data_IF_272751527348
#
_entry.id   IF_272751527348
#
_cell.length_a   1.000
_cell.length_b   1.000
_cell.length_c   1.000
_cell.angle_alpha   90.00
_cell.angle_beta   90.00
_cell.angle_gamma   90.00
#
_symmetry.space_group_name_H-M   'P 1'
#
loop_
_entity.id
_entity.type
_entity.pdbx_description
1 polymer ?
#
# COMPACT_ATOMS: atom_id res chain seq x y z
N UNK A 1 -13.61 6.61 -9.34
CA UNK A 1 -12.68 6.10 -10.44
C UNK A 1 -13.08 4.04 -10.49
N UNK A 2 -12.67 3.40 -9.25
CA UNK A 2 -13.13 2.43 -9.39
C UNK A 2 -14.10 2.20 -8.14
N UNK A 3 -15.01 0.90 -8.38
CA UNK A 3 -16.03 0.80 -7.03
C UNK A 3 -16.49 -0.40 -7.14
N UNK A 4 -16.19 -1.24 -5.68
CA UNK A 4 -16.43 -2.36 -5.65
C UNK A 4 -18.01 -2.57 -4.76
N UNK A 5 -18.38 -2.90 -5.12
CA UNK A 5 -20.14 -3.44 -4.45
C UNK A 5 -19.85 -4.67 -4.14
N UNK A 6 -20.22 -5.23 -2.54
CA UNK A 6 -20.36 -6.28 -2.14
C UNK A 6 -19.47 -7.42 -2.79
N UNK A 7 -18.53 -7.67 -3.57
CA UNK A 7 -17.61 -8.49 -4.35
C UNK A 7 -17.46 -9.34 -3.45
N UNK A 8 -17.62 -11.05 -4.19
CA UNK A 8 -17.32 -12.15 -3.16
C UNK A 8 -16.91 -12.99 -4.52
N UNK A 9 -15.84 -13.91 -3.91
CA UNK A 9 -14.92 -15.09 -5.05
C UNK A 9 -14.87 -16.01 -4.14
N UNK A 10 -15.03 -17.09 -4.41
CA UNK A 10 -14.65 -18.52 -4.31
C UNK A 10 -13.70 -19.41 -5.19
N UNK A 11 -13.44 -20.34 -4.45
CA UNK A 11 -12.67 -21.41 -5.49
C UNK A 11 -12.82 -22.85 -5.14
N UNK A 12 -12.96 -23.82 -5.68
CA UNK A 12 -12.98 -25.17 -5.82
C UNK A 12 -11.65 -25.96 -5.65
N UNK A 13 -11.18 -26.02 -3.97
CA UNK A 13 -9.67 -26.53 -4.09
C UNK A 13 -9.86 -28.13 -3.36
N UNK A 14 -9.67 -29.19 -3.80
CA UNK A 14 -9.82 -30.56 -3.58
C UNK A 14 -11.01 -30.86 -3.33
N UNK A 15 -12.39 -30.23 -3.80
CA UNK A 15 -13.62 -30.64 -3.36
C UNK A 15 -14.23 -29.60 -2.27
N UNK A 16 -13.07 -28.85 -1.55
CA UNK A 16 -13.50 -27.89 -0.75
C UNK A 16 -13.50 -26.40 -1.34
N UNK A 17 -14.73 -25.78 -0.59
CA UNK A 17 -14.87 -24.32 -1.07
C UNK A 17 -14.06 -23.36 -0.67
N UNK A 18 -13.24 -22.66 -1.01
CA UNK A 18 -12.94 -21.69 -0.54
C UNK A 18 -13.53 -20.41 -0.99
N UNK A 19 -13.67 -19.47 0.25
CA UNK A 19 -13.81 -18.20 -0.19
C UNK A 19 -12.74 -16.98 -0.30
N UNK A 20 -12.26 -16.54 -1.19
CA UNK A 20 -11.43 -15.88 -1.17
C UNK A 20 -11.44 -14.54 -0.80
N UNK A 21 -12.51 -14.56 -1.29
CA UNK A 21 -12.89 -12.35 -1.26
C UNK A 21 -14.22 -13.02 -1.00
N UNK A 22 -14.70 -11.67 0.27
CA UNK A 22 -15.92 -11.91 1.15
C UNK A 22 -16.58 -10.77 1.06
N UNK A 23 -17.45 -10.19 0.16
CA UNK A 23 -18.62 -9.57 0.74
C UNK A 23 -17.77 -7.88 0.17
N UNK A 24 -16.67 -7.64 -0.12
CA UNK A 24 -16.29 -6.59 0.00
C UNK A 24 -16.19 -5.63 -0.95
N UNK A 25 -16.50 -4.28 -0.46
CA UNK A 25 -16.93 -2.77 -0.72
C UNK A 25 -15.80 -1.97 -0.61
N UNK A 26 -14.95 -1.25 -1.82
CA UNK A 26 -14.20 -0.64 -1.98
C UNK A 26 -14.29 0.43 -2.86
N UNK A 27 -14.34 2.37 -2.80
CA UNK A 27 -14.23 3.19 -3.41
C UNK A 27 -12.60 3.46 -3.22
N UNK A 28 -12.65 3.97 -4.76
CA UNK A 28 -10.87 4.23 -5.37
C UNK A 28 -11.40 5.82 -5.92
N UNK A 29 -10.93 6.76 -5.75
CA UNK A 29 -10.51 8.30 -6.56
C UNK A 29 -10.12 8.15 -7.61
N UNK A 30 -10.66 9.36 -8.25
CA UNK A 30 -9.54 9.27 -9.61
C UNK A 30 -8.20 10.39 -9.07
N UNK A 31 -7.25 9.08 -9.65
CA UNK A 31 -5.61 9.88 -9.39
C UNK A 31 -5.03 9.54 -8.05
N UNK A 32 -5.72 8.82 -7.26
CA UNK A 32 -5.83 8.36 -5.96
C UNK A 32 -4.71 7.08 -6.13
N UNK A 33 -4.09 6.72 -5.11
CA UNK A 33 -2.49 5.40 -5.23
C UNK A 33 -3.87 5.02 -3.85
N UNK A 34 -4.33 3.57 -4.02
CA UNK A 34 -5.36 3.12 -3.26
C UNK A 34 -4.26 1.68 -2.84
N UNK A 35 -3.89 1.45 -1.91
CA UNK A 35 -3.19 -0.07 -1.24
C UNK A 35 -4.23 -0.67 -0.46
N UNK A 36 -4.24 -2.47 -0.88
CA UNK A 36 -4.69 -3.33 0.21
C UNK A 36 -3.36 -3.56 0.55
N UNK A 37 -3.10 -4.23 2.29
CA UNK A 37 -2.55 -5.13 2.74
C UNK A 37 -2.87 -6.32 4.03
N UNK A 38 -2.51 -6.96 3.76
CA UNK A 38 -2.62 -8.04 4.84
C UNK A 38 -2.32 -9.37 4.60
N UNK A 39 -2.41 -10.37 5.45
CA UNK A 39 -1.48 -11.29 5.27
C UNK A 39 -1.43 -12.31 4.05
N UNK A 40 -0.46 -13.33 4.19
CA UNK A 40 -0.58 -13.74 2.82
C UNK A 40 -1.57 -15.06 3.55
N UNK A 41 -2.27 -15.20 1.93
CA UNK A 41 -3.58 -15.69 2.19
C UNK A 41 -4.60 -15.11 2.14
N UNK A 42 -4.53 -13.68 2.43
CA UNK A 42 -5.99 -12.68 3.02
C UNK A 42 -6.97 -12.67 1.76
N UNK A 43 -6.42 -13.13 0.38
CA UNK A 43 -7.56 -12.81 -0.65
C UNK A 43 -7.02 -11.33 -1.85
N UNK A 44 -6.12 -10.68 -1.13
CA UNK A 44 -5.65 -9.75 -1.83
C UNK A 44 -5.05 -9.91 -3.76
N UNK A 45 -4.81 -10.81 -4.17
CA UNK A 45 -4.19 -10.96 -5.43
C UNK A 45 -5.83 -11.47 -6.34
N UNK A 46 -6.20 -11.78 -5.07
CA UNK A 46 -8.27 -12.27 -6.06
C UNK A 46 -9.22 -11.58 -5.88
N UNK A 47 -8.66 -10.38 -5.21
CA UNK A 47 -9.03 -9.03 -5.23
C UNK A 47 -9.05 -8.20 -6.33
N UNK A 48 -7.96 -7.71 -6.64
CA UNK A 48 -6.94 -6.95 -7.56
C UNK A 48 -7.34 -7.95 -8.92
N UNK A 49 -7.14 -9.36 -9.31
CA UNK A 49 -7.86 -9.98 -10.12
C UNK A 49 -9.30 -9.71 -10.64
N UNK A 50 -10.11 -9.29 -9.55
CA UNK A 50 -11.23 -9.34 -9.66
C UNK A 50 -11.85 -8.03 -10.11
N UNK A 51 -11.17 -6.96 -9.75
CA UNK A 51 -11.42 -5.19 -10.51
C UNK A 51 -11.13 -5.59 -12.09
N UNK A 52 -10.27 -6.17 -12.80
CA UNK A 52 -10.44 -6.42 -14.28
C UNK A 52 -10.76 -7.47 -14.57
N UNK A 53 -11.77 -8.31 -14.00
CA UNK A 53 -12.09 -9.36 -14.07
C UNK A 53 -11.49 -10.71 -15.04
N UNK A 54 -10.21 -10.39 -14.69
CA UNK A 54 -9.14 -11.75 -14.95
C UNK A 54 -10.15 -12.84 -13.88
N UNK A 55 -10.25 -12.48 -12.59
CA UNK A 55 -11.20 -13.39 -11.74
C UNK A 55 -12.86 -13.11 -12.23
N UNK A 56 -13.70 -13.81 -12.54
CA UNK A 56 -14.59 -13.17 -12.24
C UNK A 56 -15.30 -13.21 -10.55
N UNK A 57 -16.20 -12.53 -10.46
CA UNK A 57 -16.75 -12.06 -8.94
C UNK A 57 -17.66 -13.18 -9.26
N UNK A 58 -18.01 -13.85 -7.95
CA UNK A 58 -19.60 -14.71 -7.65
C UNK A 58 -20.41 -14.08 -7.60
N UNK A 59 -20.38 -12.86 -6.88
CA UNK A 59 -21.24 -12.28 -6.52
C UNK A 59 -20.74 -10.56 -6.48
N UNK A 60 -21.68 -10.11 -6.46
CA UNK A 60 -21.24 -7.99 -6.56
C UNK A 60 -21.02 -7.66 -7.57
N UNK A 61 -20.53 -6.49 -7.50
CA UNK A 61 -20.53 -5.33 -9.05
C UNK A 61 -18.61 -5.09 -8.88
N UNK A 62 -18.59 -4.69 -10.16
CA UNK A 62 -17.00 -4.06 -10.41
C UNK A 62 -17.39 -3.13 -11.11
N UNK A 63 -17.21 -1.86 -11.14
CA UNK A 63 -17.85 -0.45 -11.79
C UNK A 63 -16.94 0.04 -11.78
N UNK A 64 -16.47 0.63 -13.31
CA UNK A 64 -15.16 1.54 -13.40
C UNK A 64 -15.83 2.89 -14.23
N UNK A 65 -15.07 3.52 -13.77
CA UNK A 65 -16.24 5.26 -14.54
C UNK A 65 -17.76 4.70 -14.53
N UNK A 66 -17.82 4.43 -13.58
CA UNK A 66 -19.61 4.59 -13.63
C UNK A 66 -19.86 3.44 -14.75
N UNK A 67 -19.11 2.17 -15.10
CA UNK A 67 -19.64 1.21 -16.28
C UNK A 67 -19.04 -0.15 -15.50
N UNK A 68 -20.62 -0.84 -14.99
CA UNK A 68 -20.35 -2.23 -14.65
C UNK A 68 -20.07 -3.12 -15.63
N UNK A 69 -18.55 -3.03 -14.78
CA UNK A 69 -17.83 -4.40 -15.84
C UNK A 69 -18.27 -5.95 -16.06
N UNK A 70 -19.21 -6.15 -14.86
CA UNK A 70 -19.41 -7.24 -14.43
C UNK A 70 -20.67 -7.90 -15.47
N UNK A 71 -21.29 -6.67 -16.06
CA UNK A 71 -22.47 -7.10 -17.14
C UNK A 71 -22.00 -7.40 -18.70
N UNK A 72 -20.67 -6.53 -18.92
CA UNK A 72 -20.02 -6.78 -20.06
C UNK A 72 -19.48 -7.64 -20.64
N UNK A 73 -20.08 -7.87 -22.28
CA UNK A 73 -19.83 -9.19 -22.90
C UNK A 73 -18.37 -9.05 -22.85
N UNK A 74 -17.82 -10.10 -23.88
CA UNK A 74 -16.19 -10.86 -23.75
C UNK A 74 -15.44 -9.97 -24.43
N UNK A 75 -16.21 -8.83 -25.84
CA UNK A 75 -15.73 -7.68 -26.99
C UNK A 75 -15.46 -6.55 -26.20
N UNK A 76 -16.73 -6.06 -25.21
CA UNK A 76 -16.74 -5.06 -24.66
C UNK A 76 -15.62 -5.01 -22.94
N UNK A 77 -15.69 -6.04 -22.85
CA UNK A 77 -14.63 -5.92 -21.36
C UNK A 77 -13.28 -6.11 -21.85
N UNK A 78 -12.76 -6.43 -23.06
CA UNK A 78 -11.42 -6.35 -23.99
C UNK A 78 -11.14 -4.73 -24.35
N UNK A 79 -12.40 -4.16 -24.55
CA UNK A 79 -11.80 -2.83 -24.44
C UNK A 79 -11.92 -1.81 -23.37
N UNK A 80 -12.87 -2.32 -22.34
CA UNK A 80 -12.52 -1.87 -21.05
C UNK A 80 -11.41 -2.02 -20.29
N UNK A 81 -10.59 -3.64 -20.23
CA UNK A 81 -9.36 -3.65 -20.13
C UNK A 81 -8.41 -3.00 -20.79
N UNK A 82 -8.06 -1.99 -21.76
CA UNK A 82 -6.98 -1.24 -22.34
C UNK A 82 -7.19 -0.25 -21.51
N UNK A 83 -8.16 0.53 -20.91
CA UNK A 83 -7.58 1.50 -19.55
C UNK A 83 -7.28 1.10 -18.46
N UNK A 84 -7.10 -0.41 -18.44
CA UNK A 84 -6.55 -1.09 -17.12
C UNK A 84 -5.09 -1.57 -17.22
N UNK A 85 -4.05 -1.06 -16.90
CA UNK A 85 -2.29 -1.27 -17.04
C UNK A 85 -2.63 -2.73 -15.72
N UNK A 86 -1.90 -3.91 -15.92
CA UNK A 86 -1.38 -4.60 -14.90
C UNK A 86 0.08 -5.01 -14.67
N UNK A 87 0.63 -5.41 -13.28
CA UNK A 87 1.59 -5.64 -12.89
C UNK A 87 1.32 -6.51 -12.36
N UNK A 88 2.34 -7.61 -12.65
CA UNK A 88 2.41 -9.04 -11.79
C UNK A 88 3.28 -9.05 -10.88
N UNK A 89 3.43 -10.00 -9.94
CA UNK A 89 4.52 -10.32 -9.14
C UNK A 89 5.66 -10.96 -10.01
N UNK A 90 5.02 -11.57 -10.64
CA UNK A 90 6.29 -12.75 -11.20
C UNK A 90 6.52 -11.83 -12.56
N UNK A 91 6.47 -10.47 -12.74
CA UNK A 91 6.89 -9.90 -14.19
C UNK A 91 6.38 -10.32 -15.38
N UNK A 92 5.78 -11.37 -15.50
CA UNK A 92 5.32 -12.03 -16.78
C UNK A 92 5.91 -11.64 -17.92
N UNK A 93 6.97 -11.17 -18.16
CA UNK A 93 7.45 -11.04 -19.27
C UNK A 93 7.98 -12.35 -20.34
N UNK A 94 7.53 -11.71 -21.82
CA UNK A 94 8.11 -13.38 -22.87
C UNK A 94 9.67 -12.99 -22.54
N UNK A 95 9.84 -14.56 -22.39
CA UNK A 95 11.53 -14.69 -22.03
C UNK A 95 11.95 -14.48 -23.69
N UNK A 96 11.25 -14.70 -24.46
CA UNK A 96 12.09 -14.93 -26.18
C UNK A 96 12.46 -13.36 -26.73
N UNK A 97 11.39 -12.91 -26.19
CA UNK A 97 11.27 -11.41 -26.95
C UNK A 97 11.89 -10.28 -26.08
N UNK A 98 12.38 -9.39 -26.83
CA UNK A 98 13.12 -7.99 -26.34
C UNK A 98 12.40 -7.42 -25.56
N UNK A 99 12.98 -6.50 -24.88
CA UNK A 99 12.14 -5.48 -23.96
C UNK A 99 11.34 -4.68 -24.85
N UNK A 100 11.97 -4.19 -26.28
CA UNK A 100 10.93 -3.56 -27.35
C UNK A 100 9.67 -4.31 -27.42
N UNK A 101 9.96 -5.63 -27.62
CA UNK A 101 8.76 -6.36 -27.97
C UNK A 101 7.63 -6.61 -26.66
N UNK A 102 8.43 -6.89 -25.94
CA UNK A 102 7.76 -7.44 -24.35
C UNK A 102 6.38 -5.91 -23.95
N UNK A 103 6.87 -4.26 -24.43
CA UNK A 103 6.09 -3.65 -24.47
C UNK A 103 5.36 -2.87 -25.74
N UNK A 104 5.56 -3.61 -26.70
CA UNK A 104 4.90 -3.60 -28.22
C UNK A 104 4.01 -4.29 -28.44
N UNK A 105 4.05 -5.79 -27.18
CA UNK A 105 3.25 -6.51 -27.76
C UNK A 105 1.48 -6.64 -27.73
N UNK A 106 1.02 -5.79 -26.41
CA UNK A 106 -0.22 -5.69 -26.82
C UNK A 106 -0.17 -4.97 -27.34
N UNK A 107 0.19 -3.68 -27.65
CA UNK A 107 -0.40 -2.75 -29.23
C UNK A 107 -0.60 -3.31 -30.66
N UNK A 108 0.68 -4.33 -30.41
CA UNK A 108 0.81 -5.01 -31.62
C UNK A 108 -0.62 -5.73 -32.14
N UNK A 109 -1.09 -6.68 -30.83
CA UNK A 109 -2.28 -7.53 -30.90
C UNK A 109 -3.08 -6.64 -31.03
N UNK A 110 -3.46 -5.50 -30.92
CA UNK A 110 -4.77 -4.34 -31.17
C UNK A 110 -4.52 -4.08 -32.69
N UNK A 111 -3.28 -4.38 -33.46
CA UNK A 111 -3.35 -3.70 -34.69
C UNK A 111 -2.71 -2.07 -34.46
N UNK A 112 -2.37 -1.83 -33.37
CA UNK A 112 -2.29 -0.22 -33.67
C UNK A 112 -1.39 -0.30 -34.58
N UNK A 113 -0.92 1.05 -35.10
CA UNK A 113 0.40 1.00 -36.48
C UNK A 113 1.52 1.23 -35.66
N UNK A 114 2.50 0.53 -37.38
CA UNK A 114 3.75 0.36 -36.80
C UNK A 114 4.46 1.86 -35.92
N UNK A 115 4.62 2.86 -36.31
CA UNK A 115 5.16 4.44 -36.01
C UNK A 115 4.54 4.72 -34.76
N UNK A 116 3.27 4.48 -34.60
CA UNK A 116 2.55 4.94 -33.09
C UNK A 116 2.65 3.96 -32.09
N UNK A 117 3.35 2.50 -32.01
CA UNK A 117 3.94 1.73 -31.49
C UNK A 117 5.27 2.41 -31.15
N UNK A 118 6.24 2.69 -31.95
CA UNK A 118 7.38 3.23 -32.39
C UNK A 118 7.72 4.31 -30.87
N UNK A 119 6.92 4.68 -31.36
CA UNK A 119 6.67 6.28 -29.99
C UNK A 119 6.64 5.97 -28.76
N UNK A 120 5.23 5.09 -28.55
CA UNK A 120 4.99 4.89 -27.15
C UNK A 120 5.45 4.41 -26.72
N UNK A 121 6.24 3.32 -27.56
CA UNK A 121 7.11 2.02 -26.81
C UNK A 121 8.62 3.34 -26.51
N UNK A 122 8.95 3.93 -27.13
CA UNK A 122 10.32 4.79 -26.72
C UNK A 122 9.91 5.81 -25.68
N UNK A 123 8.47 6.18 -26.06
CA UNK A 123 8.07 7.02 -24.21
C UNK A 123 8.05 6.23 -23.31
N UNK A 124 7.44 5.44 -22.92
CA UNK A 124 7.13 4.38 -21.62
C UNK A 124 8.87 3.93 -21.35
N UNK A 125 9.95 3.96 -22.14
CA UNK A 125 11.26 3.43 -22.10
C UNK A 125 11.67 4.42 -21.48
N UNK A 126 11.51 5.70 -22.03
CA UNK A 126 12.26 6.64 -20.87
C UNK A 126 12.05 7.38 -19.92
N UNK A 127 10.52 7.33 -19.43
CA UNK A 127 9.58 7.18 -18.34
C UNK A 127 10.25 5.89 -17.36
N UNK A 128 10.61 4.86 -17.55
CA UNK A 128 11.32 3.79 -16.72
C UNK A 128 12.88 3.76 -16.39
N UNK A 129 13.28 4.76 -17.33
CA UNK A 129 15.13 4.42 -17.79
C UNK A 129 15.80 3.70 -18.06
N UNK A 130 15.04 3.15 -19.05
CA UNK A 130 15.47 1.78 -19.76
C UNK A 130 15.47 1.52 -21.39
N UNK A 131 16.16 3.04 -21.92
CA UNK A 131 16.00 3.10 -23.46
C UNK A 131 17.43 2.18 -24.19
N UNK A 132 18.68 2.03 -23.10
CA UNK A 132 20.01 1.17 -23.53
C UNK A 132 19.74 -0.14 -23.70
N UNK A 133 18.14 -0.27 -22.55
CA UNK A 133 18.28 -1.60 -22.46
C UNK A 133 17.12 -2.31 -23.67
N UNK A 134 16.28 -1.38 -24.45
CA UNK A 134 15.52 -1.22 -25.29
C UNK A 134 15.57 -3.15 -26.48
N UNK A 135 17.02 -3.09 -27.12
CA UNK A 135 17.73 -4.61 -27.23
C UNK A 135 17.58 -6.10 -26.55
N UNK A 136 17.75 -5.81 -25.49
CA UNK A 136 17.79 -6.87 -24.57
C UNK A 136 17.16 -7.71 -24.41
N UNK A 137 17.42 -9.07 -23.73
CA UNK A 137 16.31 -10.11 -23.73
C UNK A 137 15.91 -9.97 -21.73
N UNK A 138 14.71 -10.50 -21.42
CA UNK A 138 14.71 -10.82 -20.12
C UNK A 138 15.39 -11.52 -19.12
N UNK A 139 16.40 -12.21 -19.85
CA UNK A 139 17.50 -12.96 -19.03
C UNK A 139 18.98 -12.23 -19.00
N UNK A 140 18.66 -10.63 -19.66
CA UNK A 140 19.75 -10.10 -19.94
C UNK A 140 20.01 -9.09 -18.29
N UNK A 141 18.35 -8.76 -18.13
CA UNK A 141 18.09 -8.12 -16.97
C UNK A 141 18.00 -8.29 -15.11
N UNK A 142 18.51 -7.00 -14.64
CA UNK A 142 18.33 -7.22 -13.01
C UNK A 142 17.07 -7.39 -12.62
N UNK A 143 16.19 -7.56 -11.57
CA UNK A 143 15.01 -7.78 -11.05
C UNK A 143 14.31 -6.70 -11.31
N UNK A 144 14.67 -5.53 -10.76
CA UNK A 144 14.51 -4.05 -11.01
C UNK A 144 13.93 -3.70 -12.11
N UNK A 145 15.02 -3.81 -13.21
CA UNK A 145 14.97 -3.67 -14.52
C UNK A 145 13.83 -4.71 -15.35
N UNK A 146 13.54 -6.09 -14.84
CA UNK A 146 12.27 -6.13 -14.87
C UNK A 146 11.31 -6.39 -14.75
N UNK A 147 11.10 -5.37 -13.75
CA UNK A 147 9.90 -4.30 -13.37
C UNK A 147 9.52 -3.74 -13.95
N UNK A 148 10.88 -2.85 -13.92
CA UNK A 148 10.40 -1.41 -15.01
C UNK A 148 9.91 -1.43 -16.58
N UNK A 149 10.43 -2.96 -17.07
CA UNK A 149 9.84 -3.21 -18.11
C UNK A 149 7.74 -3.76 -18.38
N UNK A 150 8.34 -4.20 -16.84
CA UNK A 150 6.65 -4.92 -16.42
C UNK A 150 5.44 -3.77 -16.60
N UNK A 151 6.07 -2.58 -15.71
CA UNK A 151 5.58 -0.89 -15.60
C UNK A 151 5.36 -0.81 -17.19
N UNK A 152 6.84 -0.47 -18.12
CA UNK A 152 6.15 0.25 -19.23
C UNK A 152 5.40 -0.15 -19.86
N UNK A 153 5.13 -1.75 -20.56
CA UNK A 153 4.29 -2.78 -20.91
C UNK A 153 2.59 -2.33 -20.46
N UNK A 154 2.87 -2.49 -18.73
CA UNK A 154 1.24 -1.96 -18.63
C UNK A 154 0.80 -0.65 -18.87
N UNK A 155 1.56 0.31 -19.05
CA UNK A 155 1.62 1.93 -19.45
C UNK A 155 1.29 1.90 -20.93
N UNK A 156 1.75 0.87 -21.65
CA UNK A 156 1.96 1.25 -23.25
C UNK A 156 0.48 1.55 -23.90
N UNK A 157 -1.09 0.68 -23.20
CA UNK A 157 -2.12 1.21 -23.48
C UNK A 157 -2.51 2.51 -23.17
N UNK A 158 -1.44 3.32 -22.38
CA UNK A 158 -2.19 4.75 -21.99
C UNK A 158 -3.30 4.49 -20.74
N UNK A 159 -2.99 3.52 -20.29
CA UNK A 159 -4.09 3.35 -19.16
C UNK A 159 -4.70 4.35 -18.00
N UNK A 160 -5.65 4.35 -17.93
CA UNK A 160 -6.13 5.21 -16.46
C UNK A 160 -5.97 5.10 -14.80
N UNK A 161 -6.20 3.51 -15.43
CA UNK A 161 -5.75 2.66 -14.16
C UNK A 161 -4.76 1.69 -14.23
N UNK A 162 -3.86 1.83 -12.91
CA UNK A 162 -2.72 0.49 -12.94
C UNK A 162 -3.17 -0.08 -11.61
N UNK A 163 -3.02 -1.35 -11.82
CA UNK A 163 -3.15 -2.44 -11.03
C UNK A 163 -2.02 -3.10 -10.71
N UNK A 164 -1.64 -3.37 -9.33
CA UNK A 164 -0.37 -3.91 -9.35
C UNK A 164 -0.61 -4.89 -7.92
N UNK A 165 0.22 -6.43 -8.58
CA UNK A 165 0.01 -7.54 -7.36
C UNK A 165 1.33 -7.60 -6.96
N UNK A 166 1.61 -6.55 -5.99
CA UNK A 166 2.85 -7.54 -5.25
C UNK A 166 3.87 -7.13 -5.61
N UNK A 167 4.35 -5.62 -6.84
CA UNK A 167 5.31 -5.68 -7.52
C UNK A 167 6.99 -5.27 -7.15
N UNK A 168 6.95 -5.14 -5.82
CA UNK A 168 8.24 -5.03 -5.15
C UNK A 168 8.47 -6.49 -3.77
N UNK A 169 7.66 -7.34 -3.88
CA UNK A 169 7.90 -8.51 -2.90
C UNK A 169 9.19 -9.19 -3.15
N UNK A 170 9.69 -8.99 -5.00
CA UNK A 170 11.12 -9.93 -4.88
C UNK A 170 12.41 -9.22 -4.93
N UNK A 171 12.15 -7.32 -4.64
CA UNK A 171 13.27 -6.71 -4.99
C UNK A 171 13.90 -6.50 -3.38
N UNK A 172 15.00 -6.16 -3.94
CA UNK A 172 15.84 -5.49 -2.52
C UNK A 172 15.27 -4.09 -2.41
N UNK A 173 16.01 -3.67 -0.79
CA UNK A 173 15.59 -2.04 -0.32
C UNK A 173 15.74 -1.43 -1.53
N UNK A 174 16.47 -0.94 -2.00
CA UNK A 174 17.14 -0.04 -3.02
C UNK A 174 16.27 0.05 -4.51
N UNK A 175 16.42 -0.99 -4.43
CA UNK A 175 15.14 -1.61 -6.05
C UNK A 175 14.21 -1.31 -5.79
N UNK A 176 13.21 -1.59 -4.22
CA UNK A 176 12.27 -1.07 -4.21
C UNK A 176 11.87 0.19 -3.89
N UNK A 177 12.38 0.76 -3.53
CA UNK A 177 12.33 2.62 -3.48
C UNK A 177 12.66 3.64 -4.94
N UNK A 178 13.06 2.80 -5.45
CA UNK A 178 13.52 3.23 -6.73
C UNK A 178 12.34 3.05 -7.96
N UNK A 179 11.29 1.88 -7.38
CA UNK A 179 10.09 1.26 -8.40
C UNK A 179 9.03 2.14 -7.44
N UNK A 180 8.93 2.08 -5.97
CA UNK A 180 8.09 3.15 -5.63
C UNK A 180 7.85 5.03 -5.86
N UNK A 181 9.06 5.32 -5.93
CA UNK A 181 9.77 6.67 -6.90
C UNK A 181 8.67 6.54 -8.11
N UNK A 182 8.98 5.46 -8.78
CA UNK A 182 9.05 5.53 -10.19
C UNK A 182 6.79 5.57 -10.30
N UNK A 183 6.25 4.70 -9.31
CA UNK A 183 5.09 4.85 -9.46
C UNK A 183 4.32 6.01 -9.11
N UNK A 184 5.15 7.01 -7.71
CA UNK A 184 4.87 8.11 -7.52
C UNK A 184 4.80 8.87 -8.83
N UNK A 185 5.70 9.17 -9.45
CA UNK A 185 6.19 9.78 -10.58
C UNK A 185 4.94 9.56 -11.55
N UNK A 186 4.79 8.12 -12.04
CA UNK A 186 3.49 8.11 -12.94
C UNK A 186 2.39 8.61 -12.73
N UNK A 187 1.85 8.16 -11.30
CA UNK A 187 0.65 8.47 -10.43
C UNK A 187 0.49 10.94 -10.76
N UNK A 188 1.57 10.91 -10.18
CA UNK A 188 1.72 12.57 -10.61
C UNK A 188 1.34 12.95 -11.88
N UNK A 189 2.52 12.75 -13.24
CA UNK A 189 3.10 13.20 -14.32
C UNK A 189 1.75 12.78 -15.30
N UNK A 190 0.92 11.56 -14.90
CA UNK A 190 0.06 10.72 -15.93
C UNK A 190 -1.23 11.23 -15.40
N UNK A 191 -1.20 11.38 -13.80
CA UNK A 191 -2.92 11.34 -13.28
C UNK A 191 -3.38 9.74 -13.28
N UNK A 192 -2.85 8.84 -13.39
CA UNK A 192 -2.85 7.53 -12.93
C UNK A 192 -3.51 7.38 -11.87
N UNK A 193 -4.69 6.46 -11.76
CA UNK A 193 -5.48 6.08 -10.40
C UNK A 193 -4.58 4.62 -10.21
N UNK A 194 -3.90 4.48 -9.46
CA UNK A 194 -3.20 3.32 -8.82
C UNK A 194 -3.82 2.50 -7.57
N UNK A 195 -4.00 1.20 -7.83
CA UNK A 195 -4.56 0.33 -6.73
C UNK A 195 -3.67 -0.18 -6.49
N UNK A 196 -2.96 -0.58 -5.74
CA UNK A 196 -1.81 -1.58 -4.92
C UNK A 196 -1.97 -2.86 -4.36
N UNK A 197 -1.58 -3.91 -4.47
CA UNK A 197 -1.52 -5.11 -2.94
C UNK A 197 -0.08 -5.14 -2.51
N UNK A 198 -0.21 -5.47 -1.42
CA UNK A 198 1.31 -5.98 -0.91
C UNK A 198 0.86 -6.48 0.12
N UNK A 199 2.19 -6.78 1.36
CA UNK A 199 2.16 -7.20 2.88
C UNK A 199 3.48 -6.11 3.45
N UNK A 200 3.72 -5.36 2.71
CA UNK A 200 4.69 -4.85 3.18
C UNK A 200 4.41 -3.08 3.82
N UNK A 201 3.99 -3.14 4.61
CA UNK A 201 3.74 -1.75 5.37
C UNK A 201 4.18 -0.44 4.68
N UNK A 202 5.49 -0.64 4.75
CA UNK A 202 6.43 0.72 4.35
C UNK A 202 6.11 0.71 2.92
N UNK A 203 5.91 -0.05 2.36
CA UNK A 203 5.05 0.68 1.08
C UNK A 203 3.92 1.24 0.99
N UNK A 204 2.81 1.11 1.82
CA UNK A 204 1.68 2.09 2.13
C UNK A 204 1.86 2.88 2.95
N UNK A 205 2.80 2.70 3.53
CA UNK A 205 3.38 4.05 3.58
C UNK A 205 3.82 5.44 3.35
N UNK A 206 4.53 5.12 2.63
CA UNK A 206 5.53 5.63 1.65
C UNK A 206 4.62 6.34 0.20
N UNK A 207 3.66 5.35 -0.20
CA UNK A 207 3.56 5.95 -1.48
C UNK A 207 1.37 6.38 -1.82
N UNK A 208 0.92 5.49 -0.22
CA UNK A 208 -0.63 5.45 -0.62
C UNK A 208 -1.51 6.59 -0.15
N UNK A 209 -2.39 7.12 -0.68
CA UNK A 209 -3.18 7.99 -0.01
C UNK A 209 -4.21 7.60 0.74
N UNK A 210 -4.90 6.14 0.43
CA UNK A 210 -5.65 4.93 1.33
C UNK A 210 -5.22 4.15 1.81
N UNK A 211 -5.77 3.12 2.35
CA UNK A 211 -5.48 1.65 2.72
C UNK A 211 -6.59 1.25 2.87
N UNK A 212 -6.49 -0.42 2.54
CA UNK A 212 -7.73 -1.40 3.11
C UNK A 212 -6.84 -2.01 3.91
N UNK A 213 -7.33 -2.88 4.82
CA UNK A 213 -6.55 -3.89 5.48
C UNK A 213 -7.74 -5.08 5.78
N UNK A 214 -7.16 -6.04 4.80
CA UNK A 214 -8.10 -7.74 4.49
C UNK A 214 -7.85 -8.89 5.49
N UNK A 215 -8.45 -9.66 5.99
CA UNK A 215 -8.19 -10.90 6.22
C UNK A 215 -9.31 -11.77 6.42
N UNK A 216 -8.82 -13.10 5.51
CA UNK A 216 -9.73 -14.12 5.88
C UNK A 216 -10.78 -13.81 4.77
N UNK A 217 -10.38 -13.15 3.60
CA UNK A 217 -10.98 -12.36 2.74
C UNK A 217 -12.12 -11.60 2.80
N UNK A 218 -11.87 -11.15 3.83
CA UNK A 218 -13.20 -10.09 4.38
C UNK A 218 -11.85 -8.24 4.05
N UNK A 219 -12.25 -7.23 4.02
CA UNK A 219 -12.29 -6.45 4.91
C UNK A 219 -12.75 -5.59 5.84
N UNK A 220 -11.22 -5.89 6.79
CA UNK A 220 -11.91 -5.62 8.18
C UNK A 220 -11.22 -4.01 8.54
N UNK A 221 -10.58 -3.28 8.03
CA UNK A 221 -10.66 -1.85 8.22
C UNK A 221 -10.40 -1.16 6.96
N UNK A 222 -10.48 0.14 6.79
CA UNK A 222 -9.99 1.35 5.91
C UNK A 222 -10.35 2.45 6.32
N UNK A 223 -9.40 3.45 5.79
CA UNK A 223 -9.33 4.78 5.68
C UNK A 223 -7.69 5.21 5.31
N UNK A 224 -8.00 6.88 5.24
CA UNK A 224 -6.44 7.46 5.06
C UNK A 224 -4.88 6.57 5.99
N UNK A 225 -4.20 6.18 5.17
CA UNK A 225 -2.79 6.13 5.78
C UNK A 225 -2.74 6.10 7.12
N UNK A 226 -2.82 7.49 7.83
CA UNK A 226 -2.70 8.09 8.35
C UNK A 226 -3.54 7.25 9.33
N UNK A 227 -4.70 7.65 9.43
CA UNK A 227 -5.65 7.44 10.32
C UNK A 227 -5.29 5.97 10.37
N UNK A 228 -5.04 4.98 9.90
CA UNK A 228 -4.85 3.73 10.26
C UNK A 228 -3.97 2.87 10.85
N UNK A 229 -2.76 4.26 10.68
CA UNK A 229 -1.13 4.02 11.45
C UNK A 229 -1.10 4.83 13.27
N UNK A 230 -2.15 5.28 12.91
CA UNK A 230 -2.08 6.17 14.01
C UNK A 230 -3.42 6.18 15.46
N UNK A 231 -4.82 5.07 14.55
CA UNK A 231 -6.11 5.27 15.07
C UNK A 231 -6.65 3.76 14.94
N UNK A 232 -6.00 2.84 14.31
CA UNK A 232 -6.66 1.41 14.17
C UNK A 232 -7.35 0.87 15.14
N UNK A 233 -8.45 0.16 14.79
CA UNK A 233 -9.35 0.31 15.70
C UNK A 233 -9.83 -1.35 15.77
N UNK A 234 -9.28 -2.33 14.47
CA UNK A 234 -9.66 -3.70 14.00
C UNK A 234 -8.52 -4.31 15.00
N UNK A 235 -8.51 -5.23 15.53
CA UNK A 235 -7.08 -6.04 16.63
C UNK A 235 -6.01 -6.72 15.21
N UNK A 236 -6.35 -7.00 14.16
CA UNK A 236 -5.52 -7.53 12.93
C UNK A 236 -4.89 -6.04 12.43
N UNK A 237 -5.55 -4.35 12.31
CA UNK A 237 -4.72 -3.68 12.20
C UNK A 237 -3.74 -3.56 13.00
N UNK A 238 -4.21 -3.09 14.58
CA UNK A 238 -3.60 -2.96 15.06
C UNK A 238 -1.97 -3.69 15.47
N UNK A 239 -2.53 -5.30 15.09
CA UNK A 239 -0.98 -6.36 15.02
C UNK A 239 -0.06 -5.83 14.01
N UNK A 240 -0.53 -5.68 12.80
CA UNK A 240 -0.35 -4.90 11.37
C UNK A 240 0.70 -3.87 11.65
N UNK A 241 0.29 -2.87 12.33
CA UNK A 241 0.92 -1.61 12.19
C UNK A 241 1.45 -1.62 13.68
N UNK A 242 1.56 -2.56 14.49
CA UNK A 242 1.93 -2.42 15.66
C UNK A 242 3.75 -3.45 15.85
N UNK A 243 3.29 -4.28 14.93
CA UNK A 243 4.38 -5.25 14.27
C UNK A 243 5.57 -4.42 14.01
N UNK A 244 5.31 -3.50 12.93
CA UNK A 244 6.31 -2.70 13.06
C UNK A 244 6.32 -1.51 13.71
N UNK A 245 5.90 -1.38 14.34
CA UNK A 245 6.16 0.08 15.92
C UNK A 245 6.47 -0.92 17.35
N UNK A 246 6.27 -1.95 16.92
CA UNK A 246 7.15 -2.47 18.07
C UNK A 246 8.62 -2.28 18.10
N UNK A 247 8.94 -1.32 19.02
CA UNK A 247 10.32 -1.18 19.27
C UNK A 247 10.69 -2.42 19.73
N UNK A 248 12.03 -2.85 19.12
CA UNK A 248 12.45 -4.36 19.95
C UNK A 248 12.98 -4.45 21.35
N UNK A 249 12.15 -3.93 22.53
CA UNK A 249 12.51 -3.59 23.92
C UNK A 249 11.82 -4.91 24.68
N UNK A 250 12.93 -5.81 25.53
CA UNK A 250 12.75 -6.66 26.03
C UNK A 250 11.77 -6.61 27.03
N UNK A 251 11.01 -8.04 27.12
CA UNK A 251 9.46 -7.76 27.77
C UNK A 251 10.09 -8.11 29.25
N UNK A 252 11.12 -8.29 30.14
CA UNK A 252 11.52 -7.98 31.42
C UNK A 252 12.36 -6.43 31.67
N UNK A 253 12.47 -5.85 30.56
CA UNK A 253 12.39 -3.99 30.56
C UNK A 253 11.25 -3.67 30.54
N UNK A 254 10.61 -3.70 29.55
CA UNK A 254 9.10 -3.56 29.74
C UNK A 254 8.51 -3.31 31.10
N UNK A 255 8.67 -4.66 31.87
CA UNK A 255 7.69 -5.16 32.93
C UNK A 255 8.33 -4.45 34.05
N UNK A 256 9.78 -3.95 34.10
CA UNK A 256 10.34 -2.81 34.84
C UNK A 256 10.02 -1.71 35.32
N UNK A 257 9.80 -0.96 33.69
CA UNK A 257 8.96 0.47 33.40
C UNK A 257 7.95 0.51 34.22
N UNK A 258 6.82 -0.39 33.63
CA UNK A 258 4.98 -0.67 34.17
C UNK A 258 4.93 -0.38 35.34
N UNK A 259 5.88 -0.99 36.31
CA UNK A 259 5.91 -1.08 37.65
C UNK A 259 6.36 0.16 38.56
N UNK A 260 7.05 1.32 37.70
CA UNK A 260 7.93 2.18 38.19
C UNK A 260 7.08 3.29 37.71
N UNK A 261 5.92 3.45 36.71
CA UNK A 261 5.71 4.35 36.18
C UNK A 261 4.61 4.11 35.00
N UNK A 262 4.29 5.06 34.11
CA UNK A 262 3.20 4.87 33.09
C UNK A 262 3.70 4.47 31.81
N UNK A 263 3.50 3.76 31.06
CA UNK A 263 4.30 3.56 29.72
C UNK A 263 2.89 3.48 28.88
N UNK A 264 3.53 5.01 27.77
CA UNK A 264 2.82 5.66 26.48
C UNK A 264 3.49 5.35 25.21
N UNK A 265 2.94 4.75 23.97
CA UNK A 265 3.33 5.84 22.96
C UNK A 265 2.52 7.04 22.26
N UNK A 266 3.30 7.78 21.90
CA UNK A 266 3.01 8.86 21.56
C UNK A 266 3.39 8.85 20.25
N UNK A 267 1.96 9.80 19.13
CA UNK A 267 2.50 9.81 17.75
C UNK A 267 2.06 11.27 17.25
N UNK A 268 3.00 12.04 16.86
CA UNK A 268 3.10 13.43 16.44
C UNK A 268 2.88 13.27 14.93
N UNK A 269 1.82 14.11 14.66
CA UNK A 269 1.39 14.35 13.10
C UNK A 269 1.95 15.38 12.92
N UNK A 270 2.30 15.41 11.73
CA UNK A 270 2.90 16.96 10.82
C UNK A 270 3.86 18.38 11.33
N UNK A 271 3.40 19.30 11.19
CA UNK A 271 4.52 20.18 11.96
C UNK A 271 4.26 20.20 14.03
N UNK A 272 3.16 19.24 14.07
CA UNK A 272 3.34 19.47 15.68
C UNK A 272 4.39 18.44 16.21
N UNK A 273 5.08 17.97 15.36
CA UNK A 273 6.25 17.06 15.68
C UNK A 273 7.19 17.89 16.18
N UNK A 274 7.43 19.40 15.90
CA UNK A 274 8.53 19.90 16.14
C UNK A 274 8.37 20.94 17.66
N UNK A 275 7.09 20.79 17.90
CA UNK A 275 7.08 21.20 19.80
C UNK A 275 7.69 20.02 20.78
N UNK A 276 8.70 21.08 21.82
CA UNK A 276 9.00 19.89 22.37
C UNK A 276 8.16 19.66 23.87
N UNK A 277 7.12 18.67 23.04
CA UNK A 277 5.97 18.71 24.08
C UNK A 277 6.13 18.00 25.58
N UNK A 278 7.46 16.53 25.83
CA UNK A 278 7.88 16.47 26.70
C UNK A 278 8.65 16.65 27.46
N UNK A 279 8.97 18.42 27.14
CA UNK A 279 9.76 19.14 27.91
C UNK A 279 8.92 19.92 28.16
N UNK A 280 7.42 20.34 28.18
CA UNK A 280 6.52 21.43 28.44
C UNK A 280 5.88 19.70 29.53
N UNK A 281 5.64 18.82 29.41
CA UNK A 281 5.27 18.02 30.28
C UNK A 281 5.79 18.11 31.62
N UNK A 282 7.72 17.96 31.52
CA UNK A 282 8.04 17.84 32.46
C UNK A 282 8.17 19.12 33.06
N UNK A 283 7.87 20.18 32.57
CA UNK A 283 7.79 22.10 33.18
C UNK A 283 6.09 22.36 33.87
N UNK A 284 5.04 21.49 33.74
CA UNK A 284 3.79 21.65 33.94
C UNK A 284 3.55 20.62 35.04
N UNK A 285 3.74 19.57 34.76
CA UNK A 285 3.46 18.60 35.87
C UNK A 285 4.92 17.88 36.30
N UNK A 286 4.56 17.25 37.75
CA UNK A 286 6.07 16.54 38.78
C UNK A 286 5.92 15.13 37.68
N UNK A 287 6.43 14.97 36.35
CA UNK A 287 6.71 13.87 35.94
C UNK A 287 8.04 13.84 35.14
N UNK A 288 8.53 12.72 35.15
CA UNK A 288 9.84 13.05 34.39
C UNK A 288 9.75 11.53 33.23
N UNK A 289 9.66 12.71 31.69
CA UNK A 289 9.44 11.16 30.35
C UNK A 289 10.72 11.32 30.81
N UNK A 290 11.19 9.33 29.91
CA UNK A 290 12.45 8.67 29.69
C UNK A 290 11.78 8.01 28.56
N UNK A 291 12.46 8.50 27.33
CA UNK A 291 12.38 7.88 25.87
C UNK A 291 13.02 6.89 25.82
N UNK A 292 12.50 5.68 25.62
CA UNK A 292 12.73 4.79 25.55
C UNK A 292 13.11 3.76 24.40
N UNK A 293 12.55 4.62 23.52
CA UNK A 293 12.65 4.11 21.67
C UNK A 293 12.14 5.45 20.92
N UNK A 294 12.19 5.37 19.95
CA UNK A 294 11.61 6.35 18.75
C UNK A 294 12.17 6.61 17.38
N UNK A 295 11.35 7.17 16.97
CA UNK A 295 11.53 6.94 14.83
C UNK A 295 10.51 8.18 14.02
N UNK A 296 10.85 8.26 13.15
CA UNK A 296 10.02 9.34 12.40
C UNK A 296 9.78 8.40 11.08
N UNK A 297 8.67 8.30 10.81
CA UNK A 297 7.83 7.53 9.32
C UNK A 297 7.85 8.43 8.32
N UNK A 298 8.57 8.62 7.24
CA UNK A 298 7.82 9.35 6.05
C UNK A 298 6.77 8.83 5.42
N UNK A 299 5.31 9.73 5.31
CA UNK A 299 4.31 9.20 4.67
C UNK A 299 4.49 9.84 3.40
N UNK A 300 3.59 9.60 2.37
CA UNK A 300 3.34 10.11 1.59
C UNK A 300 2.90 11.95 1.39
N UNK A 301 1.68 12.13 2.41
CA UNK A 301 1.42 12.90 3.07
C UNK A 301 1.71 13.69 4.41
N UNK A 302 2.97 13.34 4.62
CA UNK A 302 3.65 14.37 5.98
C UNK A 302 4.70 13.11 6.82
N UNK A 303 4.99 13.35 7.56
CA UNK A 303 5.46 12.59 8.86
C UNK A 303 5.07 12.75 9.73
N UNK A 304 5.64 11.26 10.39
CA UNK A 304 4.61 10.48 11.40
C UNK A 304 6.04 10.28 12.55
N UNK A 305 6.18 11.07 13.53
CA UNK A 305 6.63 10.60 14.75
C UNK A 305 6.21 9.84 15.57
N UNK A 306 6.81 8.66 16.52
CA UNK A 306 6.70 8.07 17.05
C UNK A 306 7.56 7.40 18.11
N UNK A 307 7.14 7.90 19.55
CA UNK A 307 7.94 7.52 20.68
C UNK A 307 7.78 6.51 21.82
N UNK A 308 8.11 5.92 22.24
CA UNK A 308 7.77 5.20 23.31
C UNK A 308 8.51 5.76 24.72
N UNK A 309 7.52 6.17 25.25
CA UNK A 309 8.03 6.83 26.57
C UNK A 309 7.57 6.36 27.74
N UNK A 310 8.23 6.23 29.34
CA UNK A 310 7.99 5.80 30.20
C UNK A 310 7.65 6.95 31.21
N UNK A 311 6.75 7.39 31.60
CA UNK A 311 6.43 8.72 32.96
C UNK A 311 6.64 8.29 33.77
N UNK A 312 7.50 8.77 34.53
CA UNK A 312 7.30 8.53 35.72
C UNK A 312 7.06 9.20 36.44
N UNK A 313 6.36 8.95 37.59
CA UNK A 313 5.50 10.19 38.60
C UNK A 313 3.90 9.92 39.35
N UNK A 314 3.68 10.43 40.10
CA UNK A 314 1.91 9.77 40.60
C UNK A 314 1.06 9.60 39.37
N UNK A 315 0.15 8.83 39.86
CA UNK A 315 -0.92 8.44 39.11
C UNK A 315 -1.63 9.84 38.68
N UNK A 316 -2.04 10.31 39.60
CA UNK A 316 -2.88 11.69 38.75
C UNK A 316 -1.63 12.76 38.25
N UNK A 317 -0.92 13.02 38.20
CA UNK A 317 0.21 13.86 37.49
C UNK A 317 0.95 13.01 36.03
N UNK A 318 0.60 11.78 36.02
CA UNK A 318 0.88 11.56 34.48
C UNK A 318 -0.47 11.55 34.25
N UNK A 319 -1.97 10.85 34.77
CA UNK A 319 -3.21 11.40 33.63
C UNK A 319 -3.02 12.78 33.21
N UNK A 320 -2.65 13.70 34.24
CA UNK A 320 -2.51 15.26 33.84
C UNK A 320 -1.75 15.07 32.34
N UNK A 321 -0.59 14.71 32.47
CA UNK A 321 0.22 15.02 31.56
C UNK A 321 0.05 14.74 30.45
N UNK A 322 -0.83 13.08 29.99
CA UNK A 322 -1.41 12.50 29.43
C UNK A 322 -2.54 13.13 28.78
N UNK A 323 -3.38 13.68 29.33
CA UNK A 323 -4.36 14.44 29.08
C UNK A 323 -3.75 16.09 28.29
N UNK A 324 -3.36 16.59 28.90
CA UNK A 324 -2.58 17.72 28.28
C UNK A 324 -1.40 17.47 26.94
N UNK A 325 -0.99 16.27 26.89
CA UNK A 325 -0.48 15.81 25.33
C UNK A 325 -1.79 15.40 24.25
N UNK A 326 -2.93 15.15 24.70
CA UNK A 326 -4.19 14.64 23.73
C UNK A 326 -4.31 16.18 23.45
N UNK A 327 -4.49 17.13 24.24
CA UNK A 327 -4.98 18.54 24.23
C UNK A 327 -4.21 18.95 23.49
N UNK A 328 -2.87 18.94 23.04
CA UNK A 328 -1.45 19.82 22.11
C UNK A 328 -2.15 18.99 21.01
N UNK A 329 -3.06 18.16 20.54
CA UNK A 329 -2.35 17.17 19.22
C UNK A 329 -1.99 15.96 19.17
N UNK A 330 -1.38 15.96 20.08
CA UNK A 330 -0.70 14.31 20.45
C UNK A 330 -1.54 13.11 20.40
N UNK A 331 -1.20 11.93 19.76
CA UNK A 331 -1.95 11.02 19.91
C UNK A 331 -1.24 10.20 20.72
N UNK A 332 -2.32 9.71 22.11
CA UNK A 332 -1.33 8.69 23.17
C UNK A 332 -2.19 7.85 23.53
N UNK A 333 -1.94 6.62 23.11
CA UNK A 333 -2.15 5.12 22.94
C UNK A 333 -1.19 4.78 24.54
N UNK A 334 -1.84 3.94 25.38
CA UNK A 334 -1.24 3.50 27.07
C UNK A 334 -1.18 2.02 25.96
N UNK A 335 0.31 1.18 26.61
CA UNK A 335 1.21 0.58 26.32
C UNK A 335 0.40 -0.68 27.36
N UNK A 336 -0.17 -1.44 27.03
CA UNK A 336 -0.55 -2.29 27.94
C UNK A 336 0.43 -3.93 28.05
N UNK A 337 0.73 -4.53 29.13
CA UNK A 337 1.62 -5.85 28.71
C UNK A 337 0.61 -6.65 28.68
N UNK A 338 0.97 -7.52 27.92
CA UNK A 338 -0.29 -8.67 27.15
C UNK A 338 0.02 -10.14 27.66
#
# INVERSE_FOLDING_TARGET
MIELHQVSKSFNVNGKTVEAVKNVSITVEKGEIFGVVGYSGAGKSTLVRCINLLERPDAGQVVIDGKNLSTLSSKELRVARRKIGMIFQGYNLLKTATVYDNIAKPLKLEGVPKDEIETRVNKYLSIVGLEDKRNNYPSQLSGGQKQRVAIARALAHEPEILLSDEATSALGPETTEAILQLLLKINAELGITIFLITHELDVIQRICDRVAVMENGHLVEQGTVLDIFTKAKHATTKRFVGSEASFDIPQDLLEKYVATGKLVSLHFIGDEADEPALALVSRKFDVLPSILAGGIDHLKNGTLGKLLVHLKGDEVEYSKAISYLKESGVVVEEVELL
#
